data_IF_309942263365
#
_entry.id   IF_309942263365
#
_cell.length_a   1.000
_cell.length_b   1.000
_cell.length_c   1.000
_cell.angle_alpha   90.00
_cell.angle_beta   90.00
_cell.angle_gamma   90.00
#
_symmetry.space_group_name_H-M   'P 1'
#
loop_
_entity.id
_entity.type
_entity.pdbx_description
1 polymer ?
#
# COMPACT_ATOMS: atom_id res chain seq x y z
N UNK A 1 -31.97 -0.33 2.84
CA UNK A 1 -30.40 -0.74 2.85
C UNK A 1 -29.38 0.60 2.67
N UNK A 2 -29.15 1.20 3.50
CA UNK A 2 -28.23 2.29 4.07
C UNK A 2 -26.70 2.11 3.03
N UNK A 3 -26.44 2.57 2.64
CA UNK A 3 -24.80 2.81 1.96
C UNK A 3 -24.25 3.37 2.86
N UNK A 4 -22.67 2.53 3.28
CA UNK A 4 -21.62 3.09 4.08
C UNK A 4 -21.54 4.44 3.58
N UNK A 5 -20.64 5.35 4.91
CA UNK A 5 -20.40 6.47 4.23
C UNK A 5 -18.76 6.17 3.89
N UNK A 6 -17.94 6.49 3.26
CA UNK A 6 -16.76 6.74 2.80
C UNK A 6 -15.98 7.16 3.97
N UNK A 7 -14.92 6.98 4.14
CA UNK A 7 -14.02 7.42 5.27
C UNK A 7 -12.46 7.36 4.89
N UNK A 8 -12.26 8.47 5.75
CA UNK A 8 -10.75 9.26 5.52
C UNK A 8 -10.17 8.05 6.31
N UNK A 9 -8.77 7.68 6.14
CA UNK A 9 -7.82 6.89 6.56
C UNK A 9 -5.90 7.48 6.41
N UNK A 10 -5.58 7.57 7.62
CA UNK A 10 -3.95 8.07 7.88
C UNK A 10 -3.10 7.19 7.56
N UNK A 11 -2.18 7.20 6.22
CA UNK A 11 -1.48 6.56 6.39
C UNK A 11 0.07 7.09 6.32
N UNK A 12 0.86 6.80 7.50
CA UNK A 12 1.95 7.61 7.61
C UNK A 12 3.41 6.58 6.53
N UNK A 13 4.34 7.49 6.21
CA UNK A 13 5.96 7.07 5.55
C UNK A 13 6.68 7.96 6.39
N UNK A 14 8.00 6.59 6.85
CA UNK A 14 8.69 6.77 7.58
C UNK A 14 9.48 8.20 6.97
N UNK A 15 10.67 9.02 7.20
CA UNK A 15 11.34 10.04 6.57
C UNK A 15 12.35 9.18 5.56
N UNK A 16 12.84 8.30 5.92
CA UNK A 16 13.34 7.39 4.75
C UNK A 16 12.72 6.53 3.71
N UNK A 17 11.41 6.78 3.58
CA UNK A 17 10.65 6.22 2.40
C UNK A 17 10.12 7.47 1.76
N UNK A 18 10.27 8.53 1.67
CA UNK A 18 10.10 9.98 1.13
C UNK A 18 10.37 9.78 -0.40
N UNK A 19 10.82 9.18 -0.76
CA UNK A 19 11.06 8.75 -2.36
C UNK A 19 9.91 7.87 -2.85
N UNK A 20 9.29 7.31 -1.44
CA UNK A 20 8.35 6.09 -2.04
C UNK A 20 6.67 7.09 -2.39
N UNK A 21 7.14 7.65 -1.50
CA UNK A 21 5.81 9.34 -1.25
C UNK A 21 6.10 10.14 -2.15
N UNK A 22 7.37 10.20 -2.38
CA UNK A 22 7.31 10.96 -4.13
C UNK A 22 6.56 10.95 -5.29
N UNK A 23 6.75 8.96 -5.46
CA UNK A 23 6.45 8.28 -6.62
C UNK A 23 4.62 8.02 -6.71
N UNK A 24 4.28 8.48 -5.52
CA UNK A 24 2.81 8.11 -5.45
C UNK A 24 2.21 9.58 -5.74
N UNK A 25 2.88 10.97 -5.39
CA UNK A 25 2.63 12.08 -5.53
C UNK A 25 2.28 12.73 -7.29
N UNK A 26 3.80 11.96 -7.94
CA UNK A 26 3.95 12.29 -9.26
C UNK A 26 2.75 11.41 -9.80
N UNK A 27 2.58 10.06 -9.53
CA UNK A 27 1.34 9.17 -10.07
C UNK A 27 2.24 8.10 -10.70
N UNK A 28 3.50 8.10 -10.57
CA UNK A 28 3.83 7.34 -11.12
C UNK A 28 4.55 5.79 -10.04
N UNK A 29 3.86 5.94 -8.82
CA UNK A 29 2.99 4.56 -8.23
C UNK A 29 1.58 4.94 -7.96
N UNK A 30 1.27 3.88 -8.43
CA UNK A 30 -0.31 4.05 -7.93
C UNK A 30 -1.37 2.99 -7.49
N UNK A 31 -0.37 1.82 -6.84
CA UNK A 31 -0.83 1.13 -5.92
C UNK A 31 -0.17 0.95 -4.91
N UNK A 32 -0.54 1.03 -3.57
CA UNK A 32 0.02 0.89 -2.23
C UNK A 32 -0.59 0.09 -1.47
N UNK A 33 0.70 -0.66 -1.00
CA UNK A 33 0.29 -1.96 0.16
C UNK A 33 0.83 -1.83 1.16
N UNK A 34 0.32 -2.17 2.11
CA UNK A 34 0.52 -2.30 3.27
C UNK A 34 0.00 -4.00 3.86
N UNK A 35 0.49 -4.59 4.93
CA UNK A 35 0.18 -5.62 5.77
C UNK A 35 -1.61 -5.71 6.15
N UNK A 36 -1.92 -6.52 5.95
CA UNK A 36 -3.22 -7.01 6.03
C UNK A 36 -3.97 -6.59 7.56
N UNK A 37 -3.22 -6.25 8.55
CA UNK A 37 -3.32 -5.75 9.94
C UNK A 37 -5.02 -5.09 10.33
N UNK A 38 -5.59 -4.98 11.24
CA UNK A 38 -7.08 -4.43 11.92
C UNK A 38 -7.21 -3.56 11.26
N UNK A 39 -6.51 -2.25 11.54
CA UNK A 39 -6.03 -0.82 10.71
C UNK A 39 -6.54 -0.37 9.55
N UNK A 40 -5.60 -1.78 8.36
CA UNK A 40 -5.92 -1.22 7.27
C UNK A 40 -6.99 -2.10 6.83
N UNK A 41 -7.47 -3.40 7.24
CA UNK A 41 -8.42 -4.28 6.58
C UNK A 41 -9.73 -3.34 6.91
N UNK A 42 -9.59 -1.73 7.27
CA UNK A 42 -11.22 -0.63 7.51
C UNK A 42 -11.43 0.07 5.74
N UNK A 43 -9.86 -0.15 5.75
CA UNK A 43 -9.99 0.82 4.55
C UNK A 43 -10.95 0.38 3.19
N UNK A 44 -11.97 0.96 2.41
CA UNK A 44 -12.38 0.07 1.70
C UNK A 44 -12.82 1.02 0.06
N UNK A 45 -12.90 0.19 -1.13
CA UNK A 45 -13.29 1.43 -1.98
C UNK A 45 -13.75 2.28 -1.92
N UNK A 46 -13.75 3.84 -2.49
CA UNK A 46 -13.96 5.04 -2.01
C UNK A 46 -13.61 5.34 -1.20
N UNK A 47 -12.85 5.11 -0.37
CA UNK A 47 -12.62 5.70 0.87
C UNK A 47 -11.16 6.69 0.32
N UNK A 48 -11.00 7.74 1.17
CA UNK A 48 -9.94 8.55 1.19
C UNK A 48 -8.90 8.32 1.86
N UNK A 49 -7.41 8.53 1.33
CA UNK A 49 -6.06 8.32 2.39
C UNK A 49 -5.61 9.43 2.35
N UNK A 50 -5.35 9.57 3.25
CA UNK A 50 -4.15 10.84 3.64
C UNK A 50 -2.61 10.30 3.73
N UNK A 51 -2.11 10.75 2.75
CA UNK A 51 -0.61 10.04 2.90
C UNK A 51 0.69 11.01 3.58
N UNK A 52 0.99 10.64 4.48
CA UNK A 52 1.94 11.68 5.17
C UNK A 52 3.33 11.21 5.26
N UNK A 53 3.81 12.46 4.88
CA UNK A 53 5.53 11.73 5.13
C UNK A 53 6.21 13.13 5.76
N UNK A 54 6.72 12.95 6.68
CA UNK A 54 6.48 14.27 8.24
C UNK A 54 5.11 15.37 8.10
N UNK A 55 5.96 16.14 7.16
CA UNK A 55 4.65 17.71 7.24
C UNK A 55 4.18 17.78 6.29
N UNK A 56 4.34 16.98 5.14
CA UNK A 56 3.59 16.78 3.85
C UNK A 56 3.06 16.04 3.96
N UNK A 57 1.38 16.42 3.23
CA UNK A 57 0.72 15.61 3.04
C UNK A 57 -0.05 15.56 1.83
N UNK A 58 -0.88 14.40 1.19
CA UNK A 58 -1.02 14.01 0.30
C UNK A 58 -2.67 13.10 -0.05
N UNK A 59 -3.68 13.74 -0.49
CA UNK A 59 -4.60 13.05 -0.69
C UNK A 59 -4.96 12.50 -1.85
N UNK A 60 -5.21 11.30 -1.72
CA UNK A 60 -5.94 10.11 -2.47
C UNK A 60 -6.87 9.13 -2.17
N UNK A 61 -7.45 8.97 -3.56
CA UNK A 61 -9.07 8.21 -3.13
C UNK A 61 -8.57 6.91 -3.27
N UNK A 62 -9.60 5.58 -2.83
CA UNK A 62 -9.35 3.96 -2.68
C UNK A 62 -10.23 3.88 -4.30
N UNK A 63 -8.98 3.49 -5.44
CA UNK A 63 -10.31 2.72 -6.98
C UNK A 63 -10.64 1.50 -6.14
N UNK A 64 -9.41 0.28 -5.39
CA UNK A 64 -10.03 -0.83 -5.49
C UNK A 64 -8.85 -1.51 -4.30
N UNK A 65 -9.64 -2.15 -3.78
CA UNK A 65 -9.18 -2.71 -2.31
C UNK A 65 -8.58 -4.55 -2.88
N UNK A 66 -7.53 -4.80 -2.91
CA UNK A 66 -7.64 -6.38 -3.02
C UNK A 66 -6.72 -6.87 -2.06
N UNK A 67 -6.88 -7.96 -0.96
CA UNK A 67 -6.50 -8.69 -0.17
C UNK A 67 -5.77 -10.08 -0.48
N UNK A 68 -4.44 -9.83 -0.29
CA UNK A 68 -3.21 -11.45 -1.18
C UNK A 68 -2.36 -12.34 0.02
N UNK A 69 -2.99 -13.21 0.46
CA UNK A 69 -2.61 -13.95 1.53
C UNK A 69 -1.20 -13.92 1.59
N UNK A 70 -0.41 -13.98 0.56
CA UNK A 70 0.89 -13.96 -0.27
C UNK A 70 1.78 -12.53 -0.73
N UNK A 71 3.02 -12.62 -0.76
CA UNK A 71 3.54 -11.66 -1.57
C UNK A 71 3.98 -11.98 -3.52
N UNK A 72 3.87 -13.44 -3.49
CA UNK A 72 3.99 -14.42 -4.50
C UNK A 72 2.50 -14.49 -5.34
N UNK A 73 1.72 -14.06 -4.68
CA UNK A 73 0.10 -13.84 -5.00
C UNK A 73 0.17 -12.41 -5.76
N UNK A 74 0.73 -11.37 -4.22
CA UNK A 74 0.58 -10.20 -5.07
C UNK A 74 1.14 -10.25 -6.40
N UNK A 75 2.43 -10.57 -6.92
CA UNK A 75 3.35 -10.16 -7.59
C UNK A 75 2.42 -10.70 -8.99
N UNK A 76 1.63 -11.76 -9.04
CA UNK A 76 1.39 -12.43 -10.23
C UNK A 76 -0.21 -11.47 -11.32
N UNK A 77 -0.77 -10.38 -9.49
CA UNK A 77 -1.65 -9.41 -9.73
C UNK A 77 -0.81 -7.98 -10.54
N UNK A 78 0.09 -7.53 -9.50
CA UNK A 78 0.65 -6.79 -9.81
C UNK A 78 2.12 -6.70 -10.37
N UNK A 79 2.55 -5.82 -11.45
CA UNK A 79 4.51 -6.00 -11.47
C UNK A 79 4.92 -5.10 -10.96
N UNK A 80 6.19 -5.80 -10.15
CA UNK A 80 7.12 -5.05 -9.00
C UNK A 80 6.96 -3.70 -9.71
N UNK A 81 7.10 -3.31 -10.52
CA UNK A 81 7.35 -1.74 -11.10
C UNK A 81 6.38 -0.89 -10.86
N UNK A 82 4.96 -1.82 -10.70
CA UNK A 82 3.74 -0.82 -10.58
C UNK A 82 3.58 -0.41 -9.28
N UNK A 83 3.96 -1.09 -8.05
CA UNK A 83 4.04 -1.26 -6.57
C UNK A 83 5.21 0.04 -6.33
N UNK A 84 6.82 -0.45 -6.30
CA UNK A 84 7.32 0.34 -6.38
C UNK A 84 8.50 0.39 -7.35
N UNK A 85 8.50 1.84 -8.18
CA UNK A 85 8.94 2.32 -9.65
C UNK A 85 10.56 2.21 -9.27
N UNK A 86 11.27 1.62 -9.94
CA UNK A 86 12.80 1.36 -9.77
C UNK A 86 13.51 -0.03 -9.08
N UNK A 87 12.38 -0.81 -8.35
CA UNK A 87 12.14 -2.04 -8.51
C UNK A 87 12.35 -2.74 -9.82
N UNK A 88 12.32 -3.75 -10.70
CA UNK A 88 12.10 -4.79 -11.81
C UNK A 88 12.11 -5.78 -11.76
N UNK A 89 12.02 -6.49 -10.54
CA UNK A 89 12.08 -7.88 -10.32
C UNK A 89 11.48 -8.49 -8.95
N UNK A 90 10.48 -9.61 -8.90
CA UNK A 90 9.75 -10.06 -7.53
C UNK A 90 10.42 -10.24 -6.95
N UNK A 91 12.03 -10.78 -6.51
CA UNK A 91 12.97 -11.43 -5.86
C UNK A 91 13.16 -10.21 -4.91
N UNK A 92 13.25 -9.02 -5.78
CA UNK A 92 13.95 -7.61 -5.06
C UNK A 92 12.93 -7.28 -4.01
N UNK A 93 11.95 -6.91 -4.62
CA UNK A 93 10.38 -6.71 -4.00
C UNK A 93 10.24 -7.53 -2.41
N UNK A 94 10.41 -8.61 -3.03
CA UNK A 94 9.81 -9.54 -1.84
C UNK A 94 11.29 -9.45 -0.80
N UNK A 95 12.55 -9.21 -1.03
CA UNK A 95 13.42 -8.73 -0.34
C UNK A 95 13.29 -7.50 0.65
N UNK A 96 12.76 -7.01 -0.16
CA UNK A 96 12.56 -5.02 0.33
C UNK A 96 11.26 -4.99 1.48
N UNK A 97 10.42 -6.06 1.08
CA UNK A 97 9.32 -6.17 2.26
C UNK A 97 9.97 -6.73 3.40
N UNK A 98 10.80 -8.03 3.07
CA UNK A 98 11.40 -8.75 4.32
C UNK A 98 12.48 -8.00 5.29
N UNK A 99 12.79 -7.04 4.42
CA UNK A 99 13.33 -6.01 5.39
C UNK A 99 13.00 -5.07 6.03
N UNK A 100 11.61 -5.02 6.27
CA UNK A 100 10.76 -4.09 6.93
C UNK A 100 11.01 -4.95 8.51
N UNK A 101 10.94 -3.85 9.72
CA UNK A 101 10.83 -4.86 10.99
C UNK A 101 9.49 -5.18 11.26
N UNK A 102 9.70 -6.30 11.34
CA UNK A 102 8.13 -7.54 11.35
C UNK A 102 7.42 -7.52 10.49
N UNK A 103 7.68 -7.36 8.94
CA UNK A 103 6.49 -7.41 8.14
C UNK A 103 6.64 -8.61 7.68
N UNK A 104 7.48 -9.42 7.94
CA UNK A 104 7.16 -11.01 7.06
C UNK A 104 6.32 -11.50 8.03
N UNK A 105 6.47 -11.35 8.98
CA UNK A 105 5.16 -11.98 10.51
C UNK A 105 4.18 -11.95 10.39
N UNK A 106 3.63 -10.46 10.23
CA UNK A 106 2.56 -9.28 9.78
C UNK A 106 2.37 -10.37 8.68
N UNK A 107 2.72 -9.96 7.52
CA UNK A 107 2.24 -10.69 6.36
C UNK A 107 1.77 -12.25 6.37
N UNK A 108 2.61 -13.39 6.78
CA UNK A 108 1.87 -14.35 7.02
C UNK A 108 0.70 -14.33 8.20
N UNK A 109 0.40 -13.55 9.28
CA UNK A 109 -0.49 -13.70 9.58
C UNK A 109 -1.97 -12.85 9.14
N UNK A 110 -1.48 -11.98 8.49
CA UNK A 110 -2.64 -11.25 8.49
C UNK A 110 -2.79 -10.97 6.55
N UNK A 111 -1.49 -11.74 5.78
CA UNK A 111 -1.59 -11.09 4.30
C UNK A 111 -1.22 -9.61 4.00
N UNK A 112 -1.17 -9.10 2.93
CA UNK A 112 -1.43 -7.93 2.24
C UNK A 112 -2.32 -7.48 1.68
N UNK A 113 -2.67 -6.48 1.83
CA UNK A 113 -3.50 -5.33 0.89
C UNK A 113 -3.01 -4.42 0.07
N UNK A 114 -3.49 -4.63 -0.99
CA UNK A 114 -3.24 -3.49 -2.05
C UNK A 114 -4.42 -2.57 -2.43
N UNK A 115 -4.11 -1.31 -2.60
CA UNK A 115 -4.73 -0.29 -3.21
C UNK A 115 -4.70 0.67 -4.32
N UNK A 116 -5.34 0.32 -5.03
CA UNK A 116 -4.83 1.20 -6.59
C UNK A 116 -5.49 2.50 -5.95
N UNK A 117 -5.00 3.34 -6.61
CA UNK A 117 -5.34 4.85 -5.88
C UNK A 117 -5.12 6.10 -7.49
N UNK A 118 -6.49 6.75 -7.19
CA UNK A 118 -6.62 7.80 -8.22
C UNK A 118 -6.83 9.06 -7.40
#
# INVERSE_FOLDING_TARGET
>A
MEKRKNKTHRLRFAAKNKETWNFIKSGKKKVETRAGTVKYQKVQKGDTLILCCGKNHLQKNVKKVTHFKTLTTLFKKYSPNTIHPGIGTTKSMIAQYHSFPGYEEKIKTFGILAFELE
#
